data_IF_613376503398
#
_entry.id   IF_613376503398
#
_cell.length_a   1.000
_cell.length_b   1.000
_cell.length_c   1.000
_cell.angle_alpha   90.00
_cell.angle_beta   90.00
_cell.angle_gamma   90.00
#
_symmetry.space_group_name_H-M   'P 1'
#
loop_
_entity.id
_entity.type
_entity.pdbx_description
1 polymer ?
#
# COMPACT_ATOMS: atom_id res chain seq x y z
N UNK A 1 -3.81 9.61 -18.58
CA UNK A 1 -3.03 10.53 -18.59
C UNK A 1 -3.23 12.06 -17.29
N UNK A 2 -1.87 12.58 -17.34
CA UNK A 2 -1.89 13.20 -15.38
C UNK A 2 -1.27 14.48 -15.95
N UNK A 3 -2.57 15.09 -15.13
CA UNK A 3 -2.43 16.53 -14.87
C UNK A 3 -1.73 17.23 -13.40
N UNK A 4 -0.89 17.91 -13.98
CA UNK A 4 -0.30 18.51 -12.07
C UNK A 4 -0.63 19.91 -12.18
N UNK A 5 -1.35 20.69 -12.16
CA UNK A 5 -2.18 22.07 -11.97
C UNK A 5 -3.61 22.03 -11.35
N UNK A 6 -3.95 20.36 -10.82
CA UNK A 6 -5.72 20.02 -10.47
C UNK A 6 -5.18 19.21 -9.12
N UNK A 7 -6.06 18.91 -8.45
CA UNK A 7 -6.50 18.19 -7.61
C UNK A 7 -7.80 18.02 -7.44
N UNK A 8 -8.04 16.91 -6.28
CA UNK A 8 -9.44 15.88 -6.69
C UNK A 8 -10.95 17.33 -6.62
N UNK A 9 -10.10 18.01 -5.59
CA UNK A 9 -11.60 19.09 -4.81
C UNK A 9 -11.63 19.97 -6.08
N UNK A 10 -10.71 20.32 -6.74
CA UNK A 10 -10.61 21.43 -7.50
C UNK A 10 -12.25 20.76 -8.56
N UNK A 11 -12.53 19.35 -9.12
CA UNK A 11 -12.79 18.35 -9.61
C UNK A 11 -14.77 19.05 -9.72
N UNK A 12 -14.57 19.18 -8.41
CA UNK A 12 -16.44 19.73 -7.94
C UNK A 12 -16.79 21.09 -8.13
N UNK A 13 -15.79 21.90 -8.33
CA UNK A 13 -16.25 23.31 -8.60
C UNK A 13 -16.34 24.05 -9.79
N UNK A 14 -15.94 23.28 -11.02
CA UNK A 14 -15.59 23.98 -11.93
C UNK A 14 -16.09 22.75 -13.42
N UNK A 15 -16.41 23.58 -14.07
CA UNK A 15 -16.57 22.84 -15.96
C UNK A 15 -15.37 22.72 -16.79
N UNK A 16 -14.44 21.91 -15.51
CA UNK A 16 -12.75 21.21 -16.31
C UNK A 16 -13.31 19.90 -17.23
N UNK A 17 -14.11 18.79 -16.36
CA UNK A 17 -14.57 17.71 -17.40
C UNK A 17 -15.43 18.22 -18.50
N UNK A 18 -16.05 19.05 -18.72
CA UNK A 18 -16.60 19.33 -20.03
C UNK A 18 -15.40 20.14 -21.08
N UNK A 19 -14.67 21.02 -20.53
CA UNK A 19 -13.67 21.46 -20.99
C UNK A 19 -12.69 20.47 -21.67
N UNK A 20 -12.21 19.62 -20.86
CA UNK A 20 -11.48 18.11 -20.99
C UNK A 20 -12.45 17.36 -22.42
N UNK A 21 -13.47 16.91 -21.98
CA UNK A 21 -14.31 16.35 -23.23
C UNK A 21 -14.30 17.13 -24.41
N UNK A 22 -14.42 18.42 -24.29
CA UNK A 22 -14.02 18.85 -25.62
C UNK A 22 -13.33 19.39 -26.56
N UNK A 23 -11.93 19.35 -25.63
CA UNK A 23 -10.55 18.84 -26.70
C UNK A 23 -10.91 17.80 -26.94
N UNK A 24 -10.79 16.65 -26.42
CA UNK A 24 -10.92 15.55 -27.40
C UNK A 24 -12.15 15.26 -28.40
N UNK A 25 -13.05 15.59 -27.88
CA UNK A 25 -14.44 15.80 -28.95
C UNK A 25 -13.96 15.94 -30.18
N UNK A 26 -13.34 17.85 -30.35
CA UNK A 26 -13.13 18.95 -30.95
C UNK A 26 -12.09 18.34 -32.34
N UNK A 27 -11.42 17.90 -31.07
CA UNK A 27 -9.41 17.93 -31.84
C UNK A 27 -8.53 16.38 -31.62
N UNK A 28 -9.17 15.77 -30.50
CA UNK A 28 -7.57 14.55 -30.79
C UNK A 28 -8.67 13.65 -30.77
N UNK A 29 -10.35 13.28 -30.72
CA UNK A 29 -10.66 11.94 -31.30
C UNK A 29 -12.48 12.25 -31.75
N UNK A 30 -12.26 12.78 -32.81
CA UNK A 30 -13.49 13.50 -33.68
C UNK A 30 -14.30 11.86 -33.98
N UNK A 31 -13.97 11.25 -34.31
CA UNK A 31 -14.60 9.97 -35.11
C UNK A 31 -15.23 9.32 -33.68
N UNK A 32 -15.30 9.70 -32.13
CA UNK A 32 -15.69 8.93 -31.93
C UNK A 32 -16.91 10.09 -31.05
N UNK A 33 -18.42 9.75 -31.10
CA UNK A 33 -19.56 9.70 -31.04
C UNK A 33 -19.93 10.29 -29.51
N UNK A 34 -19.50 9.69 -28.49
CA UNK A 34 -19.42 9.82 -27.37
C UNK A 34 -18.29 9.46 -26.52
N UNK A 35 -17.92 10.34 -25.80
CA UNK A 35 -16.14 10.53 -25.25
C UNK A 35 -17.01 10.78 -23.27
N UNK A 36 -15.78 9.82 -22.98
CA UNK A 36 -16.52 9.94 -21.26
C UNK A 36 -15.58 9.45 -20.29
N UNK A 37 -15.34 10.31 -19.43
CA UNK A 37 -14.16 10.24 -18.27
C UNK A 37 -14.41 8.44 -17.22
N UNK A 38 -13.66 7.32 -17.92
CA UNK A 38 -13.62 6.36 -16.90
C UNK A 38 -12.99 6.34 -15.60
N UNK A 39 -11.92 7.38 -15.55
CA UNK A 39 -11.29 7.50 -14.12
C UNK A 39 -10.64 8.57 -13.98
N UNK A 40 -11.01 9.15 -12.64
CA UNK A 40 -9.90 10.71 -12.11
C UNK A 40 -10.02 10.07 -10.69
N UNK A 41 -8.24 10.43 -10.39
CA UNK A 41 -7.88 9.92 -9.29
C UNK A 41 -6.80 10.61 -8.86
N UNK A 42 -6.29 11.16 -7.46
CA UNK A 42 -5.12 11.81 -7.18
C UNK A 42 -4.03 10.92 -7.66
N UNK A 43 -2.73 11.63 -8.14
CA UNK A 43 -1.72 11.62 -8.80
C UNK A 43 -1.09 10.04 -7.10
N UNK A 44 -1.12 10.82 -5.96
CA UNK A 44 -0.75 10.39 -4.47
C UNK A 44 -1.17 9.22 -4.15
N UNK A 45 -2.91 8.63 -4.28
CA UNK A 45 -3.60 7.75 -3.96
C UNK A 45 -2.97 6.53 -5.22
N UNK A 46 -2.71 6.85 -6.49
CA UNK A 46 -1.74 5.79 -7.24
C UNK A 46 -0.21 5.31 -6.67
N UNK A 47 0.35 5.85 -5.62
CA UNK A 47 1.78 5.94 -5.39
C UNK A 47 2.25 6.37 -5.75
N UNK A 48 2.17 7.99 -5.80
CA UNK A 48 2.67 9.20 -6.27
C UNK A 48 3.48 9.64 -4.99
N UNK A 49 4.62 10.91 -5.07
CA UNK A 49 4.91 11.91 -3.91
C UNK A 49 4.15 12.96 -4.07
N UNK A 50 3.81 13.47 -3.28
CA UNK A 50 3.74 14.41 -2.58
C UNK A 50 4.08 15.57 -2.80
N UNK A 51 3.80 16.73 -3.80
CA UNK A 51 4.65 18.09 -3.98
C UNK A 51 5.46 18.38 -2.61
N UNK A 52 6.95 18.79 -2.93
CA UNK A 52 7.65 19.28 -1.93
C UNK A 52 7.14 20.84 -1.49
N UNK A 53 6.77 21.55 -2.31
CA UNK A 53 6.20 22.65 -2.57
C UNK A 53 4.95 22.66 -1.96
N UNK A 54 4.48 23.07 -0.29
CA UNK A 54 3.03 23.13 -0.32
C UNK A 54 1.85 23.85 -1.09
N UNK A 55 2.21 25.10 -1.79
CA UNK A 55 1.69 25.56 -3.41
C UNK A 55 1.63 24.84 -4.16
N UNK A 56 2.36 23.99 -4.54
CA UNK A 56 1.94 22.83 -6.07
C UNK A 56 1.00 21.96 -5.55
N UNK A 57 0.04 21.74 -6.68
CA UNK A 57 -0.83 20.97 -6.67
C UNK A 57 -0.56 19.56 -6.56
N UNK A 58 -1.27 18.72 -6.15
CA UNK A 58 -0.80 17.13 -6.22
C UNK A 58 -0.82 16.65 -7.65
N UNK A 59 -1.93 17.13 -8.94
CA UNK A 59 -2.15 16.50 -9.51
C UNK A 59 -3.22 15.34 -9.70
N UNK A 60 -3.94 15.17 -10.45
CA UNK A 60 -4.72 13.94 -11.11
C UNK A 60 -4.54 13.11 -12.17
N UNK A 61 -4.73 12.15 -12.35
CA UNK A 61 -4.94 11.19 -13.46
C UNK A 61 -6.18 10.74 -13.73
N UNK A 62 -6.21 10.71 -14.79
CA UNK A 62 -7.59 10.91 -15.82
C UNK A 62 -7.47 9.74 -16.87
N UNK A 63 -8.61 9.26 -16.90
CA UNK A 63 -8.74 7.95 -18.26
C UNK A 63 -9.65 8.38 -18.85
N UNK A 64 -9.81 8.23 -20.33
CA UNK A 64 -10.73 9.03 -20.67
C UNK A 64 -10.86 7.91 -21.67
N UNK A 65 -12.53 7.79 -21.91
CA UNK A 65 -12.59 6.93 -22.72
C UNK A 65 -13.71 6.95 -23.89
N UNK A 66 -14.10 6.08 -25.07
CA UNK A 66 -14.42 6.47 -26.28
C UNK A 66 -15.10 4.90 -26.79
N UNK A 67 -16.02 5.46 -27.76
CA UNK A 67 -17.21 4.05 -28.45
C UNK A 67 -16.61 3.78 -29.60
N UNK A 68 -15.86 4.64 -30.14
CA UNK A 68 -14.69 3.73 -31.34
C UNK A 68 -13.56 3.42 -31.19
N UNK A 69 -12.75 3.18 -32.16
CA UNK A 69 -11.29 2.89 -32.63
C UNK A 69 -10.53 4.40 -32.16
N UNK A 70 -9.45 4.29 -31.52
CA UNK A 70 -8.55 5.47 -31.81
C UNK A 70 -8.18 6.23 -32.62
N UNK A 71 -8.64 7.87 -32.72
CA UNK A 71 -8.52 8.27 -34.22
C UNK A 71 -6.80 8.12 -34.35
N UNK A 72 -6.34 8.86 -35.74
CA UNK A 72 -5.21 8.79 -36.48
C UNK A 72 -4.57 10.21 -35.49
N UNK A 73 -4.89 10.93 -35.00
CA UNK A 73 -4.49 11.99 -33.85
C UNK A 73 -3.95 11.56 -32.46
N UNK A 74 -4.55 10.79 -32.07
CA UNK A 74 -4.61 10.23 -31.07
C UNK A 74 -3.41 9.21 -30.83
N UNK A 75 -3.43 8.45 -32.03
CA UNK A 75 -2.18 7.46 -32.39
C UNK A 75 -0.74 8.42 -32.52
N UNK A 76 -0.43 9.55 -33.44
CA UNK A 76 0.35 9.88 -33.56
C UNK A 76 0.96 10.81 -32.25
N UNK A 77 0.07 11.53 -31.68
CA UNK A 77 0.05 12.15 -30.10
C UNK A 77 0.93 10.59 -29.01
N UNK A 78 0.08 9.88 -29.26
CA UNK A 78 1.05 8.34 -28.59
C UNK A 78 2.72 8.79 -29.31
N UNK A 79 2.48 7.92 -30.17
CA UNK A 79 4.08 8.39 -30.71
C UNK A 79 5.15 9.19 -30.16
N UNK A 80 4.51 10.64 -30.34
CA UNK A 80 4.89 11.99 -30.25
C UNK A 80 5.50 11.89 -28.42
N UNK A 81 4.67 11.15 -27.96
CA UNK A 81 4.64 10.97 -26.24
C UNK A 81 5.31 10.12 -25.92
N UNK A 82 5.73 9.13 -26.62
CA UNK A 82 6.47 8.08 -26.07
C UNK A 82 8.53 8.22 -26.54
N UNK A 83 8.58 9.32 -27.50
CA UNK A 83 9.66 9.85 -27.53
C UNK A 83 10.01 10.68 -26.29
N UNK A 84 9.30 11.23 -25.24
CA UNK A 84 9.67 12.17 -24.27
C UNK A 84 9.99 10.69 -23.25
N UNK A 85 9.57 9.56 -23.31
CA UNK A 85 9.46 9.06 -22.24
C UNK A 85 10.92 8.30 -21.37
N UNK A 86 11.76 8.42 -22.75
CA UNK A 86 13.04 8.10 -23.10
C UNK A 86 14.08 8.68 -22.12
N UNK A 87 13.59 10.46 -21.92
CA UNK A 87 14.54 11.46 -20.98
C UNK A 87 13.81 11.81 -19.85
N UNK A 88 14.70 11.47 -18.99
CA UNK A 88 15.29 11.14 -17.69
C UNK A 88 14.84 13.05 -17.39
N UNK A 89 13.60 13.31 -16.58
CA UNK A 89 13.20 14.31 -15.87
C UNK A 89 11.89 15.08 -17.45
N UNK A 90 10.51 15.18 -16.97
CA UNK A 90 9.47 15.78 -17.64
C UNK A 90 9.90 17.16 -17.53
N UNK A 91 10.40 18.01 -17.96
CA UNK A 91 10.24 19.39 -17.26
C UNK A 91 8.60 20.50 -17.62
N UNK A 92 7.99 20.39 -16.31
CA UNK A 92 7.04 21.43 -16.41
C UNK A 92 6.27 22.02 -17.55
N UNK A 93 7.15 22.89 -17.65
CA UNK A 93 7.36 23.88 -18.92
C UNK A 93 7.41 23.94 -19.69
N UNK A 94 7.87 22.79 -20.64
CA UNK A 94 8.51 22.68 -22.15
C UNK A 94 7.00 21.65 -23.09
N UNK A 95 7.09 22.89 -24.50
CA UNK A 95 6.02 21.99 -25.16
C UNK A 95 6.53 21.39 -25.66
N UNK A 96 5.84 19.77 -25.28
CA UNK A 96 6.06 18.53 -25.96
C UNK A 96 5.54 17.90 -26.77
N UNK A 97 4.71 18.21 -27.03
CA UNK A 97 3.41 17.47 -28.36
C UNK A 97 2.96 18.54 -29.20
N UNK A 98 2.22 17.95 -30.02
CA UNK A 98 1.61 19.12 -30.88
C UNK A 98 0.00 19.32 -30.41
N UNK A 99 -0.37 18.68 -29.62
CA UNK A 99 -1.30 18.70 -28.79
C UNK A 99 -1.88 20.01 -27.73
N UNK A 100 -0.13 20.00 -27.12
CA UNK A 100 -0.02 20.80 -25.65
C UNK A 100 -0.65 21.81 -25.35
N UNK A 101 -1.11 22.49 -27.17
CA UNK A 101 -1.52 24.31 -26.79
C UNK A 101 -3.12 23.90 -26.52
N UNK A 102 -3.65 23.02 -26.83
CA UNK A 102 -4.96 22.65 -26.69
C UNK A 102 -5.30 22.58 -25.29
N UNK A 103 -4.65 21.93 -24.67
CA UNK A 103 -4.74 21.61 -23.40
C UNK A 103 -4.48 23.08 -22.47
N UNK A 104 -3.32 23.94 -22.79
CA UNK A 104 -2.95 24.75 -22.16
C UNK A 104 -4.04 26.48 -22.57
N UNK A 105 -4.62 25.82 -23.45
CA UNK A 105 -4.90 27.01 -23.82
C UNK A 105 -6.68 26.80 -22.86
N UNK A 106 -7.04 25.87 -22.38
CA UNK A 106 -8.24 25.29 -21.81
C UNK A 106 -7.75 25.34 -19.97
N UNK A 107 -6.42 25.98 -19.29
CA UNK A 107 -5.75 26.00 -18.24
C UNK A 107 -5.09 24.63 -17.96
N UNK A 108 -5.01 23.71 -19.13
CA UNK A 108 -4.58 22.36 -18.00
C UNK A 108 -2.96 22.12 -18.69
N UNK A 109 -1.90 22.02 -17.21
CA UNK A 109 -0.96 21.32 -17.66
C UNK A 109 -0.62 19.77 -17.60
N UNK A 110 -0.74 19.52 -18.86
CA UNK A 110 -0.56 17.80 -18.97
C UNK A 110 0.76 17.27 -18.93
N UNK A 111 1.13 16.79 -18.21
CA UNK A 111 2.28 15.96 -18.27
C UNK A 111 2.28 14.51 -19.24
N UNK A 112 3.18 14.51 -21.05
CA UNK A 112 2.82 13.93 -21.85
C UNK A 112 3.59 12.78 -21.14
N UNK A 113 4.85 12.20 -20.19
CA UNK A 113 5.46 10.93 -20.30
C UNK A 113 4.55 10.03 -19.66
N UNK A 114 3.39 10.36 -18.73
CA UNK A 114 2.67 9.60 -18.47
C UNK A 114 1.18 8.97 -19.39
N UNK A 115 1.39 9.85 -20.47
CA UNK A 115 0.55 9.08 -21.93
C UNK A 115 0.75 8.10 -22.61
N UNK A 116 -0.39 7.18 -22.50
CA UNK A 116 -0.67 6.25 -23.55
C UNK A 116 -1.85 5.91 -23.49
N UNK A 117 -2.04 5.13 -24.81
CA UNK A 117 -3.47 4.90 -25.33
C UNK A 117 -3.28 3.12 -24.84
N UNK A 118 -4.88 3.08 -24.41
CA UNK A 118 -4.88 1.52 -23.71
C UNK A 118 -6.05 1.09 -24.10
N UNK A 119 -5.67 -0.02 -25.19
CA UNK A 119 -6.99 -0.80 -25.78
C UNK A 119 -6.72 -1.82 -24.86
N UNK A 120 -7.96 -2.04 -23.76
CA UNK A 120 -8.61 -2.98 -22.99
C UNK A 120 -8.54 -4.38 -23.67
N UNK A 121 -7.10 -5.39 -23.81
CA UNK A 121 -7.15 -6.54 -24.22
C UNK A 121 -8.89 -7.25 -23.73
N UNK A 122 -8.93 -8.22 -24.62
CA UNK A 122 -9.78 -9.26 -24.36
C UNK A 122 -8.32 -10.12 -23.59
N UNK A 123 -8.45 -10.36 -22.35
CA UNK A 123 -7.41 -10.95 -21.08
C UNK A 123 -5.77 -10.18 -21.43
N UNK A 124 -6.06 -9.76 -20.09
CA UNK A 124 -4.38 -9.39 -19.77
C UNK A 124 -3.27 -10.39 -19.49
N UNK A 125 -3.26 -11.61 -20.49
CA UNK A 125 -1.61 -12.24 -20.00
C UNK A 125 -0.60 -11.54 -20.31
N UNK A 126 -0.21 -11.45 -18.73
CA UNK A 126 1.75 -11.74 -18.89
C UNK A 126 2.32 -10.01 -19.03
N UNK A 127 2.74 -9.89 -17.77
CA UNK A 127 4.30 -9.47 -17.27
C UNK A 127 4.44 -7.67 -17.71
N UNK A 128 4.50 -7.09 -16.54
CA UNK A 128 5.65 -5.85 -16.76
C UNK A 128 5.18 -4.52 -16.21
N UNK A 129 3.92 -4.30 -15.54
CA UNK A 129 3.81 -3.05 -14.53
C UNK A 129 3.34 -4.14 -13.29
N UNK A 130 3.79 -3.18 -12.09
CA UNK A 130 2.88 -3.53 -10.59
C UNK A 130 1.71 -2.92 -11.44
N UNK A 131 0.44 -3.20 -11.65
CA UNK A 131 -0.78 -3.18 -11.84
C UNK A 131 -1.26 -3.15 -10.67
N UNK A 132 -1.85 -2.29 -9.29
CA UNK A 132 -2.29 -2.07 -8.67
C UNK A 132 -3.64 -2.73 -9.20
N UNK A 133 -4.30 -3.55 -9.18
CA UNK A 133 -5.31 -4.72 -9.79
C UNK A 133 -6.70 -3.56 -9.87
N UNK A 134 -7.17 -2.78 -10.56
CA UNK A 134 -7.84 -2.09 -11.19
C UNK A 134 -8.84 -2.83 -11.28
N UNK A 135 -9.82 -3.36 -10.03
CA UNK A 135 -11.14 -3.75 -10.14
C UNK A 135 -11.70 -3.79 -11.13
N UNK A 136 -12.52 -4.40 -12.21
CA UNK A 136 -13.23 -3.77 -13.16
C UNK A 136 -14.51 -3.11 -12.36
N UNK A 137 -14.48 -1.38 -12.81
CA UNK A 137 -15.88 -1.29 -12.20
C UNK A 137 -16.21 -0.93 -13.42
N UNK A 138 -17.19 -1.18 -13.40
CA UNK A 138 -18.71 -0.56 -14.65
C UNK A 138 -19.02 0.91 -13.94
N UNK A 139 -19.26 1.52 -15.58
CA UNK A 139 -20.14 3.18 -15.39
C UNK A 139 -20.95 2.77 -14.00
N UNK A 140 -20.68 3.55 -12.83
CA UNK A 140 -22.14 3.41 -11.65
C UNK A 140 -23.61 3.88 -12.33
N UNK A 141 -24.35 3.25 -12.13
CA UNK A 141 -25.54 3.36 -12.19
C UNK A 141 -26.47 3.57 -11.18
N UNK A 142 -26.74 4.74 -10.37
CA UNK A 142 -27.24 5.26 -9.01
C UNK A 142 -28.23 4.71 -8.89
N UNK A 143 -29.25 3.50 -9.67
CA UNK A 143 -30.16 3.20 -9.37
C UNK A 143 -30.13 1.31 -9.56
N UNK A 144 -29.35 0.64 -8.50
CA UNK A 144 -29.24 -0.60 -8.26
C UNK A 144 -28.26 -1.34 -7.42
N UNK A 145 -29.12 -1.66 -6.39
CA UNK A 145 -28.49 -2.02 -4.59
C UNK A 145 -28.10 -3.46 -4.76
N UNK A 146 -27.55 -3.75 -5.71
CA UNK A 146 -27.00 -5.20 -5.96
C UNK A 146 -25.65 -5.09 -5.99
N UNK A 147 -24.94 -5.00 -4.97
CA UNK A 147 -23.14 -4.99 -4.95
C UNK A 147 -23.11 -6.60 -5.41
N UNK A 148 -22.52 -7.26 -6.28
CA UNK A 148 -22.17 -8.09 -6.60
C UNK A 148 -20.35 -8.56 -6.60
N UNK A 149 -20.02 -8.83 -5.38
CA UNK A 149 -18.26 -8.49 -5.21
C UNK A 149 -17.67 -9.22 -6.43
N UNK A 150 -16.74 -9.36 -6.73
CA UNK A 150 -15.86 -10.13 -7.58
C UNK A 150 -15.46 -11.39 -6.92
N UNK A 151 -14.91 -12.75 -7.53
CA UNK A 151 -15.20 -13.91 -7.27
C UNK A 151 -13.48 -13.44 -6.46
N UNK A 152 -13.24 -13.94 -5.14
CA UNK A 152 -12.28 -13.77 -4.36
C UNK A 152 -11.36 -15.15 -4.67
N UNK A 153 -11.54 -15.89 -5.05
CA UNK A 153 -11.25 -17.83 -5.22
C UNK A 153 -9.54 -17.39 -6.45
N UNK A 154 -9.34 -16.58 -7.02
CA UNK A 154 -8.14 -16.13 -7.94
C UNK A 154 -7.25 -15.34 -7.25
N UNK A 155 -7.61 -15.12 -5.87
CA UNK A 155 -6.32 -14.22 -5.31
C UNK A 155 -5.34 -15.41 -4.67
N UNK A 156 -4.22 -15.52 -4.20
CA UNK A 156 -2.98 -16.40 -3.35
C UNK A 156 -3.55 -15.91 -2.14
N UNK A 157 -3.99 -16.36 -1.52
CA UNK A 157 -4.44 -16.54 0.00
C UNK A 157 -2.71 -16.35 0.83
N UNK A 158 -2.33 -15.59 1.32
CA UNK A 158 -1.45 -15.76 2.04
C UNK A 158 -1.27 -15.79 3.55
N UNK A 159 -1.22 -17.06 3.77
CA UNK A 159 -1.53 -17.62 5.05
C UNK A 159 -1.23 -16.79 6.37
N UNK A 160 -1.26 -15.62 6.64
CA UNK A 160 -1.06 -14.96 7.85
C UNK A 160 -0.83 -15.56 8.72
N UNK A 161 -1.80 -17.21 9.28
CA UNK A 161 -1.49 -17.12 10.15
C UNK A 161 -0.29 -18.19 10.70
N UNK A 162 0.51 -18.72 9.43
CA UNK A 162 2.12 -19.44 9.67
C UNK A 162 2.95 -18.03 9.86
N UNK A 163 2.75 -17.03 9.17
CA UNK A 163 3.44 -15.66 9.68
C UNK A 163 3.40 -15.24 11.09
N UNK A 164 2.12 -15.17 11.68
CA UNK A 164 1.79 -15.17 12.74
C UNK A 164 2.18 -15.43 13.75
N UNK A 165 2.19 -17.15 13.77
CA UNK A 165 2.65 -18.41 14.48
C UNK A 165 3.87 -18.18 14.28
N UNK A 166 4.85 -18.01 13.53
CA UNK A 166 6.12 -17.83 13.51
C UNK A 166 6.67 -16.60 14.23
N UNK A 167 5.92 -15.36 13.99
CA UNK A 167 6.73 -13.90 15.18
C UNK A 167 5.77 -13.90 16.38
N UNK A 168 5.43 -15.18 16.74
CA UNK A 168 4.86 -15.40 18.75
C UNK A 168 5.68 -16.26 19.05
N UNK A 169 5.89 -17.51 18.04
CA UNK A 169 6.78 -18.66 18.50
C UNK A 169 8.56 -18.85 18.73
N UNK A 170 8.70 -17.59 17.55
CA UNK A 170 10.42 -17.48 18.06
C UNK A 170 10.86 -17.11 19.11
N UNK A 171 10.29 -15.54 19.38
CA UNK A 171 10.81 -14.82 20.41
C UNK A 171 9.76 -15.43 22.09
N UNK A 172 8.83 -15.99 21.71
CA UNK A 172 8.45 -17.40 23.05
C UNK A 172 9.44 -18.29 23.31
N UNK A 173 9.96 -18.63 22.73
CA UNK A 173 11.21 -19.55 22.64
C UNK A 173 12.35 -19.39 23.44
N UNK A 174 13.15 -18.16 22.60
CA UNK A 174 13.84 -17.59 23.15
C UNK A 174 13.68 -17.12 24.75
N UNK A 175 12.82 -16.57 24.86
CA UNK A 175 12.62 -15.94 26.64
C UNK A 175 12.51 -17.14 27.29
N UNK A 176 11.68 -18.48 26.97
CA UNK A 176 11.86 -19.53 27.88
C UNK A 176 13.07 -20.13 28.22
N UNK A 177 13.48 -19.86 26.63
CA UNK A 177 15.20 -20.75 27.14
C UNK A 177 16.04 -19.49 28.12
N UNK A 178 16.44 -18.42 27.83
CA UNK A 178 16.75 -17.56 29.01
C UNK A 178 16.27 -17.52 30.22
N UNK A 179 14.72 -17.74 30.68
CA UNK A 179 14.13 -17.99 31.95
C UNK A 179 14.81 -19.28 32.32
N UNK A 180 14.43 -20.30 31.79
CA UNK A 180 14.99 -21.64 32.27
C UNK A 180 16.72 -21.80 32.44
N UNK A 181 17.68 -20.65 31.61
CA UNK A 181 18.91 -21.25 32.18
C UNK A 181 19.06 -19.70 33.64
N UNK A 182 18.23 -18.72 33.56
CA UNK A 182 18.16 -17.84 34.52
C UNK A 182 17.80 -18.67 35.62
N UNK A 183 16.83 -19.54 35.72
CA UNK A 183 16.30 -20.32 36.88
C UNK A 183 17.70 -21.51 37.19
N UNK A 184 17.98 -22.24 36.21
CA UNK A 184 19.13 -23.33 36.50
C UNK A 184 20.12 -22.32 36.94
N UNK A 185 20.85 -21.24 37.31
CA UNK A 185 21.99 -21.05 37.41
C UNK A 185 21.29 -20.29 38.87
N UNK A 186 20.03 -19.52 39.60
CA UNK A 186 19.50 -19.12 40.59
C UNK A 186 19.76 -20.38 41.64
N UNK A 187 18.75 -21.58 40.87
CA UNK A 187 18.56 -22.82 41.67
C UNK A 187 19.94 -23.33 41.85
N UNK A 188 21.25 -23.77 40.92
CA UNK A 188 22.12 -24.46 40.87
C UNK A 188 23.12 -23.22 42.36
N UNK A 189 23.05 -22.00 42.08
CA UNK A 189 23.84 -21.25 43.23
C UNK A 189 22.80 -21.40 44.42
N UNK A 190 21.52 -21.15 44.65
CA UNK A 190 20.66 -21.21 45.76
C UNK A 190 21.24 -22.96 46.55
N UNK A 191 21.19 -24.17 46.02
CA UNK A 191 21.96 -24.76 46.39
C UNK A 191 23.42 -24.91 47.03
N UNK A 192 24.31 -24.41 46.50
CA UNK A 192 25.74 -24.16 46.25
C UNK A 192 25.91 -23.11 48.11
N UNK A 193 24.71 -21.91 48.33
CA UNK A 193 24.69 -21.21 48.80
C UNK A 193 23.88 -21.44 50.12
N UNK A 194 23.04 -22.97 50.08
CA UNK A 194 22.41 -23.29 51.41
C UNK A 194 23.65 -24.30 51.97
N UNK A 195 24.01 -23.02 53.42
CA UNK A 195 25.47 -23.46 53.90
C UNK A 195 24.83 -24.56 55.06
N UNK A 196 25.46 -25.63 54.62
CA UNK A 196 25.62 -26.76 55.70
C UNK A 196 25.00 -26.65 57.46
N UNK A 197 26.10 -25.22 57.55
CA UNK A 197 25.81 -24.94 59.02
C UNK A 197 24.25 -24.78 59.28
N UNK A 198 23.56 -24.16 59.02
CA UNK A 198 22.27 -24.17 59.10
C UNK A 198 21.22 -25.36 59.44
N UNK A 199 21.90 -26.57 58.77
CA UNK A 199 21.26 -28.03 58.82
C UNK A 199 21.74 -28.38 60.14
N UNK A 200 22.77 -28.74 60.42
CA UNK A 200 23.45 -28.83 61.33
C UNK A 200 23.12 -28.48 63.01
N UNK A 201 22.84 -26.95 63.06
CA UNK A 201 22.86 -26.63 63.69
C UNK A 201 20.84 -26.65 64.37
N UNK A 202 20.21 -27.19 63.37
CA UNK A 202 18.57 -27.55 63.67
C UNK A 202 18.66 -28.59 64.29
N UNK A 203 19.54 -29.65 63.78
CA UNK A 203 20.11 -31.31 64.05
C UNK A 203 20.21 -31.16 65.94
N UNK A 204 20.83 -29.97 65.83
CA UNK A 204 22.08 -30.46 67.27
C UNK A 204 20.82 -29.69 68.41
N UNK A 205 20.00 -28.96 68.02
CA UNK A 205 19.21 -27.82 69.01
C UNK A 205 18.23 -29.17 69.35
N UNK A 206 17.60 -29.90 68.12
CA UNK A 206 16.35 -30.53 68.50
C UNK A 206 16.88 -32.08 69.09
N UNK A 207 18.11 -32.31 68.77
CA UNK A 207 18.98 -33.59 69.70
C UNK A 207 19.12 -32.90 71.44
N UNK A 208 19.08 -32.17 71.17
CA UNK A 208 19.81 -31.37 73.02
C UNK A 208 17.89 -31.30 73.69
N UNK A 209 17.31 -30.58 73.13
CA UNK A 209 15.36 -30.84 73.32
C UNK A 209 15.10 -32.08 73.89
N UNK A 210 15.71 -32.86 72.85
CA UNK A 210 15.10 -34.34 73.15
C UNK A 210 15.92 -35.15 74.65
N UNK A 211 17.01 -34.47 75.11
CA UNK A 211 18.02 -34.87 75.57
C UNK A 211 17.73 -34.48 77.42
N UNK A 212 16.77 -33.05 76.87
CA UNK A 212 16.62 -32.25 78.41
C UNK A 212 15.15 -32.90 78.30
N UNK A 213 14.28 -33.15 77.58
CA UNK A 213 12.74 -34.10 77.78
C UNK A 213 12.84 -35.52 78.18
N UNK A 214 14.03 -36.25 77.73
CA UNK A 214 14.48 -37.31 78.62
C UNK A 214 14.43 -37.20 80.17
N UNK A 215 15.05 -35.99 80.24
CA UNK A 215 16.06 -36.21 81.68
C UNK A 215 15.16 -35.72 82.47
N UNK A 216 14.09 -34.59 82.05
CA UNK A 216 12.71 -34.12 82.98
C UNK A 216 11.79 -34.91 83.05
N UNK A 217 11.52 -36.10 82.23
CA UNK A 217 10.69 -37.50 82.48
C UNK A 217 11.13 -38.32 83.83
N UNK A 218 12.56 -38.09 83.74
CA UNK A 218 13.10 -39.28 84.66
C UNK A 218 12.99 -39.06 86.14
N UNK A 219 12.78 -37.67 86.64
CA UNK A 219 12.90 -37.26 87.81
C UNK A 219 11.11 -37.51 88.14
#
# INVERSE_FOLDING_TARGET
MKFLNLNIEDLFEGDWLSDLEDIFRDHLWKESPEIYVTKVASVVDIGGRVPVNPKDKEGIVVRIGGTTNFSQELRTLEVEANQLRNRVSCPRDYKRTSAEYRFRSRSFLPDWCGFRLITLPEQLDGEGMMQHQDAAFSPIPLEEDSYNPPDMGHLPRRDLLSDFLLSLLLPGFVTAMLLSTLTCFMCCQHEEEIPSTQVEQHSSIERATNALRQMASKR
#
